data_IF_255250200213
#
_entry.id   IF_255250200213
#
_cell.length_a   1.000
_cell.length_b   1.000
_cell.length_c   1.000
_cell.angle_alpha   90.00
_cell.angle_beta   90.00
_cell.angle_gamma   90.00
#
_symmetry.space_group_name_H-M   'P 1'
#
loop_
_entity.id
_entity.type
_entity.pdbx_description
1 polymer ?
#
# COMPACT_ATOMS: atom_id res chain seq x y z
N UNK A 1 41.07 40.91 0.03
CA UNK A 1 40.22 42.12 -0.13
C UNK A 1 38.81 41.32 -0.32
N UNK A 2 38.35 40.98 0.25
CA UNK A 2 36.85 40.85 0.27
C UNK A 2 36.28 41.80 1.02
N UNK A 3 35.32 42.28 -0.05
CA UNK A 3 34.26 43.40 0.60
C UNK A 3 33.29 42.56 1.18
N UNK A 4 32.45 42.50 2.55
CA UNK A 4 31.27 42.59 3.07
C UNK A 4 30.58 43.13 2.61
N UNK A 5 29.08 42.91 1.94
CA UNK A 5 28.27 43.71 1.65
C UNK A 5 26.86 43.48 2.47
N UNK A 6 26.50 44.20 3.70
CA UNK A 6 25.31 44.04 4.08
C UNK A 6 24.30 44.04 3.70
N UNK A 7 23.11 43.11 3.80
CA UNK A 7 21.64 42.90 3.45
C UNK A 7 20.97 42.95 4.65
N UNK A 8 20.71 44.40 5.25
CA UNK A 8 19.93 44.41 6.14
C UNK A 8 18.78 45.40 5.41
N UNK A 9 17.44 44.85 6.12
CA UNK A 9 16.03 44.98 5.14
C UNK A 9 15.45 45.36 3.79
N UNK A 10 14.82 44.42 4.30
CA UNK A 10 13.33 43.84 3.59
C UNK A 10 12.38 43.56 4.60
N UNK A 11 11.56 44.95 4.51
CA UNK A 11 10.12 45.20 5.29
C UNK A 11 9.32 44.32 4.50
N UNK A 12 8.51 43.31 4.95
CA UNK A 12 7.27 42.45 4.76
C UNK A 12 6.08 43.19 5.02
N UNK A 13 5.63 44.51 5.25
CA UNK A 13 4.09 44.69 5.56
C UNK A 13 3.76 45.53 4.83
N UNK A 14 3.85 45.33 3.04
CA UNK A 14 2.42 45.55 2.40
C UNK A 14 2.05 44.97 1.18
N UNK A 15 1.37 43.98 1.67
CA UNK A 15 0.70 43.56 0.21
C UNK A 15 -0.81 42.46 1.30
N UNK A 16 -1.67 43.26 1.52
CA UNK A 16 -2.99 42.62 1.30
C UNK A 16 -3.44 43.50 0.13
N UNK A 17 -3.96 41.94 -0.33
CA UNK A 17 -4.91 41.89 -1.98
C UNK A 17 -6.20 41.70 -1.46
N UNK A 18 -7.28 41.99 -1.55
CA UNK A 18 -8.58 41.27 -0.83
C UNK A 18 -8.95 40.34 -2.50
N UNK A 19 -9.28 39.44 -2.22
CA UNK A 19 -9.45 38.53 -2.93
C UNK A 19 -11.25 38.43 -2.77
N UNK A 20 -11.90 38.15 -4.03
CA UNK A 20 -13.92 38.23 -3.68
C UNK A 20 -13.97 36.95 -3.50
N UNK A 21 -14.27 36.72 -2.55
CA UNK A 21 -15.43 35.43 -2.31
C UNK A 21 -16.28 34.69 -2.96
N UNK A 22 -16.10 34.47 -4.23
CA UNK A 22 -16.96 33.59 -4.94
C UNK A 22 -17.56 32.11 -4.19
N UNK A 23 -18.50 32.26 -4.05
CA UNK A 23 -18.45 30.38 -2.86
C UNK A 23 -19.53 29.66 -4.17
N UNK A 24 -18.64 28.67 -4.63
CA UNK A 24 -19.27 27.57 -4.91
C UNK A 24 -19.26 26.39 -3.94
N UNK A 25 -20.40 26.18 -3.01
CA UNK A 25 -20.81 25.28 -2.45
C UNK A 25 -20.21 23.85 -2.98
N UNK A 26 -19.06 23.54 -2.74
CA UNK A 26 -18.74 21.59 -2.68
C UNK A 26 -19.04 21.21 -1.97
N UNK A 27 -20.36 20.46 -2.19
CA UNK A 27 -20.92 19.13 -1.86
C UNK A 27 -20.28 18.58 -1.28
N UNK A 28 -19.97 18.19 0.29
CA UNK A 28 -18.89 17.43 0.77
C UNK A 28 -19.35 16.30 0.98
N UNK A 29 -18.52 15.50 -0.31
CA UNK A 29 -18.20 13.75 -0.50
C UNK A 29 -18.26 13.13 0.82
N UNK A 30 -19.67 12.84 1.85
CA UNK A 30 -19.69 12.21 2.64
C UNK A 30 -18.72 11.54 3.44
N UNK A 31 -18.15 11.90 4.20
CA UNK A 31 -16.82 11.76 5.03
C UNK A 31 -17.26 10.55 5.71
N UNK A 32 -16.98 9.13 5.68
CA UNK A 32 -17.26 8.38 6.49
C UNK A 32 -16.70 8.77 7.63
N UNK A 33 -17.93 8.79 9.19
CA UNK A 33 -17.27 9.18 9.98
C UNK A 33 -16.17 8.22 11.06
N UNK A 34 -14.49 8.25 11.04
CA UNK A 34 -13.39 7.52 11.02
C UNK A 34 -13.57 7.60 12.94
N UNK A 35 -14.25 8.75 13.65
CA UNK A 35 -14.54 8.87 15.01
C UNK A 35 -14.67 7.64 16.20
N UNK A 36 -15.51 6.70 15.48
CA UNK A 36 -15.67 5.25 15.96
C UNK A 36 -14.65 3.95 15.54
N UNK A 37 -13.89 4.09 14.46
CA UNK A 37 -12.75 3.06 14.23
C UNK A 37 -11.58 3.42 15.07
N UNK A 38 -11.71 2.51 15.87
CA UNK A 38 -10.52 2.27 17.06
C UNK A 38 -9.83 1.07 16.20
N UNK A 39 -8.86 2.11 15.49
CA UNK A 39 -7.51 0.76 14.50
C UNK A 39 -6.31 0.27 15.27
N UNK A 40 -7.16 0.39 17.16
CA UNK A 40 -6.26 -0.64 17.55
C UNK A 40 -7.11 -1.64 18.45
N UNK A 41 -8.55 -1.66 18.21
CA UNK A 41 -9.40 -2.82 18.43
C UNK A 41 -8.93 -4.28 17.66
N UNK A 42 -8.31 -5.11 18.45
CA UNK A 42 -7.68 -6.31 18.06
C UNK A 42 -8.77 -7.19 18.38
N UNK A 43 -9.85 -6.79 18.42
CA UNK A 43 -11.24 -7.99 18.13
C UNK A 43 -11.45 -8.40 16.86
N UNK A 44 -10.80 -8.07 15.32
CA UNK A 44 -11.07 -7.99 14.59
C UNK A 44 -9.60 -8.70 13.92
N UNK A 45 -8.79 -8.73 14.48
CA UNK A 45 -7.55 -9.44 13.99
C UNK A 45 -7.48 -11.16 13.58
N UNK A 46 -7.66 -11.46 12.34
CA UNK A 46 -7.36 -12.84 12.02
C UNK A 46 -6.45 -13.48 13.04
N UNK A 47 -7.10 -14.83 12.99
CA UNK A 47 -6.48 -16.15 13.85
C UNK A 47 -4.84 -16.25 13.71
N UNK A 48 -4.59 -15.87 12.05
CA UNK A 48 -3.50 -16.07 11.41
C UNK A 48 -2.36 -15.29 11.62
N UNK A 49 -3.14 -13.55 12.53
CA UNK A 49 -2.06 -12.96 12.89
C UNK A 49 -1.87 -12.77 14.18
N UNK A 50 -0.32 -13.38 14.66
CA UNK A 50 0.37 -13.08 16.34
C UNK A 50 0.23 -11.50 16.73
N UNK A 51 -0.62 -11.63 17.82
CA UNK A 51 -0.55 -9.87 18.36
C UNK A 51 0.24 -9.94 18.90
N UNK A 52 1.21 -9.03 18.86
CA UNK A 52 2.80 -8.74 19.63
C UNK A 52 2.99 -7.54 19.51
N UNK A 53 3.71 -7.15 19.92
CA UNK A 53 4.67 -5.70 19.59
C UNK A 53 5.12 -5.56 18.42
N UNK A 54 5.27 -6.59 17.40
CA UNK A 54 4.85 -6.01 15.81
C UNK A 54 3.52 -5.71 15.00
N UNK A 55 2.69 -5.33 16.04
CA UNK A 55 1.30 -5.40 15.35
C UNK A 55 1.17 -3.90 15.77
N UNK A 56 1.14 -2.73 15.32
CA UNK A 56 0.42 -1.71 15.60
C UNK A 56 -0.94 -1.93 15.22
N UNK A 57 -1.11 -1.84 14.18
CA UNK A 57 -3.03 -1.77 13.31
C UNK A 57 -3.30 -3.06 12.49
N UNK A 58 -4.52 -3.47 12.13
CA UNK A 58 -4.81 -4.25 11.39
C UNK A 58 -5.99 -3.33 10.20
N UNK A 59 -5.67 -3.78 9.01
CA UNK A 59 -6.65 -2.92 7.92
C UNK A 59 -7.79 -3.61 8.37
N UNK A 60 -8.74 -3.04 8.82
CA UNK A 60 -10.13 -3.65 9.31
C UNK A 60 -10.81 -4.20 7.80
N UNK A 61 -11.20 -3.33 6.59
CA UNK A 61 -11.90 -3.61 5.88
C UNK A 61 -10.83 -3.97 4.33
N UNK A 62 -9.66 -4.55 4.20
CA UNK A 62 -8.53 -4.27 3.24
C UNK A 62 -9.33 -4.65 1.53
N UNK A 63 -8.96 -3.80 0.75
CA UNK A 63 -9.65 -3.80 -0.59
C UNK A 63 -8.56 -3.96 -1.52
N UNK A 64 -9.05 -4.03 -2.45
CA UNK A 64 -7.71 -4.62 -3.69
C UNK A 64 -7.68 -2.79 -4.12
N UNK A 65 -6.61 -2.37 -4.32
CA UNK A 65 -5.84 -1.17 -4.85
C UNK A 65 -4.86 -1.14 -6.05
N UNK A 66 -5.17 -1.97 -6.58
CA UNK A 66 -4.21 -2.60 -7.26
C UNK A 66 -4.80 -1.02 -8.94
N UNK A 67 -5.92 -0.28 -8.93
CA UNK A 67 -6.16 0.40 -9.43
C UNK A 67 -5.94 1.77 -8.47
N UNK A 68 -4.99 2.11 -7.82
CA UNK A 68 -5.09 3.32 -7.15
C UNK A 68 -3.58 3.75 -7.48
N UNK A 69 -3.30 4.77 -7.94
CA UNK A 69 -1.73 5.54 -8.09
C UNK A 69 -1.36 5.07 -6.72
N UNK A 70 0.31 5.30 -7.20
CA UNK A 70 1.08 5.44 -5.73
C UNK A 70 0.73 6.55 -4.49
N UNK A 71 1.04 6.41 -3.66
CA UNK A 71 0.82 7.96 -2.33
C UNK A 71 1.56 8.81 -3.46
N UNK A 72 0.75 10.19 -3.02
CA UNK A 72 1.37 11.38 -3.28
C UNK A 72 1.37 11.84 -4.87
N UNK A 73 0.33 10.31 -5.70
CA UNK A 73 -0.22 10.62 -7.20
C UNK A 73 -1.06 10.35 -7.35
N UNK A 74 -2.37 11.16 -6.86
CA UNK A 74 -3.43 10.59 -6.98
C UNK A 74 -4.02 12.47 -7.45
N UNK A 75 -3.19 13.32 -7.75
CA UNK A 75 -3.80 14.83 -8.15
C UNK A 75 -2.59 15.64 -8.69
N UNK A 76 -1.52 14.64 -9.89
CA UNK A 76 -1.01 15.05 -10.63
C UNK A 76 -1.35 15.72 -11.93
N UNK A 77 -2.34 15.55 -12.41
CA UNK A 77 -3.12 16.52 -13.44
C UNK A 77 -2.67 15.61 -14.54
N UNK A 78 -2.40 14.39 -14.70
CA UNK A 78 -2.03 13.38 -15.34
C UNK A 78 -1.97 12.26 -15.16
N UNK A 79 -2.41 10.96 -16.60
CA UNK A 79 -2.98 9.21 -15.96
C UNK A 79 -1.45 9.22 -15.41
N UNK A 80 -1.64 8.55 -14.00
CA UNK A 80 -0.66 7.24 -13.62
C UNK A 80 -0.73 6.32 -14.11
N UNK A 81 0.13 5.37 -14.30
CA UNK A 81 0.06 3.86 -14.58
C UNK A 81 -0.21 3.16 -13.18
N UNK A 82 -1.05 2.60 -13.39
CA UNK A 82 -1.47 1.69 -12.13
C UNK A 82 -1.55 0.12 -12.63
N UNK A 83 -1.76 -0.92 -11.22
CA UNK A 83 -1.18 -1.99 -11.77
C UNK A 83 -2.48 -2.56 -12.99
N UNK A 84 -3.66 -1.76 -12.67
CA UNK A 84 -4.76 -2.23 -13.14
C UNK A 84 -4.82 -2.07 -14.76
N UNK A 85 -3.60 -0.85 -15.40
CA UNK A 85 -3.75 -0.77 -16.84
C UNK A 85 -2.45 -1.21 -17.24
N UNK A 86 -1.62 -2.26 -16.29
CA UNK A 86 -0.59 -3.16 -16.99
C UNK A 86 -0.97 -4.61 -17.74
N UNK A 87 -0.77 -5.17 -18.98
CA UNK A 87 -1.39 -6.73 -19.42
C UNK A 87 0.26 -7.27 -19.79
N UNK A 88 -0.08 -8.36 -19.60
CA UNK A 88 1.46 -9.13 -20.31
C UNK A 88 0.92 -9.20 -21.85
N UNK A 89 2.11 -9.16 -22.41
CA UNK A 89 2.20 -8.92 -24.27
C UNK A 89 1.77 -10.28 -24.83
N UNK A 90 1.99 -11.49 -23.69
CA UNK A 90 1.32 -12.60 -24.53
C UNK A 90 0.52 -13.03 -23.29
N UNK A 91 -0.29 -13.99 -23.64
CA UNK A 91 -1.17 -15.12 -22.71
C UNK A 91 -0.38 -15.58 -21.88
N UNK A 92 -0.83 -15.90 -20.79
CA UNK A 92 -0.22 -16.25 -19.30
C UNK A 92 -0.28 -17.98 -20.05
N UNK A 93 0.90 -18.56 -19.58
CA UNK A 93 1.38 -20.24 -20.03
C UNK A 93 0.43 -20.93 -19.05
N UNK A 94 -0.15 -20.76 -18.10
CA UNK A 94 -1.09 -22.02 -16.92
C UNK A 94 -2.06 -21.29 -16.57
N UNK A 95 -2.86 -21.25 -17.19
CA UNK A 95 -4.20 -21.02 -17.18
C UNK A 95 -4.81 -21.56 -15.74
N UNK A 96 -4.43 -22.60 -15.26
CA UNK A 96 -4.93 -24.08 -14.07
C UNK A 96 -5.71 -22.97 -12.81
N UNK A 97 -7.09 -23.35 -12.24
CA UNK A 97 -6.70 -22.47 -11.09
C UNK A 97 -6.19 -22.63 -9.56
N UNK A 98 -6.06 -21.62 -9.03
CA UNK A 98 -5.40 -21.86 -8.01
C UNK A 98 -5.62 -23.33 -7.13
N UNK A 99 -4.55 -24.22 -6.67
CA UNK A 99 -4.92 -25.38 -5.73
C UNK A 99 -4.58 -24.71 -4.40
N UNK A 100 -4.46 -23.85 -3.79
CA UNK A 100 -4.26 -23.15 -2.82
C UNK A 100 -4.22 -21.71 -2.88
N UNK A 101 -4.86 -21.43 -1.77
CA UNK A 101 -4.61 -19.74 -1.00
C UNK A 101 -3.74 -19.74 -0.27
N UNK A 102 -2.93 -18.58 -0.11
CA UNK A 102 -2.12 -17.87 0.92
C UNK A 102 -2.59 -16.82 1.03
N UNK A 103 -2.87 -16.18 2.40
CA UNK A 103 -3.14 -15.28 2.98
C UNK A 103 -2.19 -14.64 4.03
N UNK A 104 -1.43 -13.63 3.43
CA UNK A 104 -0.10 -12.90 5.02
C UNK A 104 -0.54 -11.51 4.77
N UNK A 105 -0.42 -11.35 6.13
CA UNK A 105 -0.22 -10.10 6.46
C UNK A 105 0.78 -9.61 6.37
N UNK A 106 0.95 -8.37 5.92
CA UNK A 106 2.01 -7.20 5.90
C UNK A 106 1.80 -6.39 7.31
N UNK A 107 2.41 -6.87 8.22
CA UNK A 107 2.36 -6.05 9.81
C UNK A 107 3.33 -5.81 10.08
N UNK A 108 3.57 -4.22 11.27
CA UNK A 108 4.36 -3.54 11.57
C UNK A 108 3.90 -2.71 12.47
N UNK A 109 5.30 -2.21 13.20
CA UNK A 109 5.03 -0.91 14.16
C UNK A 109 6.01 0.24 14.18
N UNK A 110 5.75 1.16 13.83
CA UNK A 110 6.28 2.31 13.22
C UNK A 110 6.93 2.92 14.38
N UNK A 111 6.85 3.32 15.38
CA UNK A 111 7.35 3.79 16.38
C UNK A 111 8.49 2.85 16.73
N UNK A 112 9.04 1.36 16.28
CA UNK A 112 9.79 0.77 16.52
C UNK A 112 10.85 0.26 15.36
N UNK A 113 10.19 1.01 14.32
CA UNK A 113 10.47 0.58 12.95
C UNK A 113 10.70 -0.79 12.51
N UNK A 114 9.35 -1.40 13.15
CA UNK A 114 9.88 -2.78 12.66
C UNK A 114 8.69 -3.56 11.90
N UNK A 115 9.04 -4.18 11.10
CA UNK A 115 7.91 -5.01 10.36
C UNK A 115 8.32 -6.77 10.16
N UNK A 116 6.98 -7.05 10.42
CA UNK A 116 6.71 -8.71 10.44
C UNK A 116 5.63 -9.31 8.83
N UNK A 117 5.38 -10.28 8.84
CA UNK A 117 4.32 -11.52 8.51
C UNK A 117 3.62 -11.99 9.41
N UNK A 118 2.30 -11.85 9.66
CA UNK A 118 1.44 -12.34 10.08
C UNK A 118 1.67 -12.15 11.48
N UNK A 119 2.49 -10.75 12.02
CA UNK A 119 2.84 -10.52 13.19
C UNK A 119 4.30 -11.23 13.60
N UNK A 120 4.92 -11.92 12.70
CA UNK A 120 5.93 -12.67 13.23
C UNK A 120 7.41 -11.91 12.44
N UNK A 121 8.31 -11.73 13.13
CA UNK A 121 9.38 -11.11 12.20
C UNK A 121 10.66 -12.06 12.11
N UNK A 122 11.36 -11.88 11.24
CA UNK A 122 11.90 -12.59 10.70
C UNK A 122 13.01 -12.99 11.46
N UNK A 123 13.69 -12.44 12.65
CA UNK A 123 14.70 -12.94 13.92
C UNK A 123 14.32 -13.69 14.68
N UNK A 124 12.89 -13.83 14.17
CA UNK A 124 12.12 -15.01 15.96
C UNK A 124 11.89 -16.35 15.39
N UNK A 125 12.42 -16.65 13.77
CA UNK A 125 12.70 -17.62 13.23
C UNK A 125 11.20 -19.01 12.50
N UNK A 126 10.38 -17.75 12.00
CA UNK A 126 9.60 -17.77 11.11
C UNK A 126 9.62 -19.04 10.49
N UNK A 127 8.51 -19.87 10.48
CA UNK A 127 8.35 -20.97 9.36
C UNK A 127 8.41 -20.63 8.12
N UNK A 128 8.84 -20.80 7.19
CA UNK A 128 8.48 -20.72 5.56
C UNK A 128 7.78 -20.59 5.05
N UNK A 129 7.07 -19.57 4.38
CA UNK A 129 5.60 -20.11 3.25
C UNK A 129 6.20 -20.98 2.68
N UNK A 130 5.64 -22.45 2.20
CA UNK A 130 6.57 -23.47 1.78
C UNK A 130 5.14 -23.59 0.24
N UNK A 131 6.46 -23.63 -1.11
CA UNK A 131 5.41 -24.08 -2.18
C UNK A 131 5.91 -24.92 -2.90
N UNK A 132 5.10 -26.21 -3.02
CA UNK A 132 5.12 -27.27 -3.86
C UNK A 132 5.61 -27.64 -5.11
N UNK A 133 6.50 -28.14 -5.73
CA UNK A 133 6.86 -28.18 -7.48
C UNK A 133 5.84 -28.13 -7.87
N UNK A 134 5.25 -27.19 -9.12
CA UNK A 134 4.19 -27.38 -10.16
C UNK A 134 3.01 -26.84 -9.58
N UNK A 135 2.91 -26.64 -7.74
CA UNK A 135 1.63 -26.33 -6.91
C UNK A 135 1.17 -24.65 -8.00
N UNK A 136 -0.16 -24.72 -8.41
CA UNK A 136 -0.42 -23.00 -8.73
C UNK A 136 -1.05 -22.46 -7.51
N UNK A 137 -0.38 -21.84 -6.47
CA UNK A 137 -0.86 -21.05 -5.29
C UNK A 137 -1.18 -19.86 -5.97
N UNK A 138 -2.11 -19.07 -4.92
CA UNK A 138 -2.87 -17.79 -5.24
C UNK A 138 -2.13 -17.65 -3.52
N UNK A 139 -1.29 -16.27 -3.36
CA UNK A 139 -0.74 -15.35 -2.51
C UNK A 139 -1.30 -14.12 -2.38
N UNK A 140 -2.22 -13.77 -1.44
CA UNK A 140 -2.84 -12.76 -1.25
C UNK A 140 -2.04 -11.97 0.10
N UNK A 141 -1.74 -10.88 -0.49
CA UNK A 141 -1.20 -9.66 0.58
C UNK A 141 -2.14 -8.25 1.04
N UNK A 142 -2.10 -8.25 2.42
CA UNK A 142 -2.61 -7.26 3.05
C UNK A 142 -1.98 -6.43 3.69
N UNK A 143 -1.67 -5.70 3.61
CA UNK A 143 -1.16 -4.54 3.87
C UNK A 143 -1.44 -4.15 5.41
N UNK A 144 -1.70 -4.03 6.16
CA UNK A 144 -1.99 -3.15 7.75
C UNK A 144 -1.47 -2.37 8.02
N UNK A 145 -0.73 -1.69 7.34
CA UNK A 145 0.30 -0.49 7.97
C UNK A 145 0.19 0.75 7.25
N UNK A 146 0.24 1.60 7.55
CA UNK A 146 0.31 3.30 7.21
C UNK A 146 1.19 3.43 5.88
N UNK A 147 2.27 2.57 5.67
CA UNK A 147 3.06 2.76 4.91
C UNK A 147 3.03 1.58 3.54
N UNK A 148 3.41 2.08 2.44
CA UNK A 148 3.38 0.96 1.25
C UNK A 148 4.13 0.02 1.21
N UNK A 149 4.05 -0.85 1.20
CA UNK A 149 4.98 -2.00 1.20
C UNK A 149 5.65 -3.06 -0.32
N UNK A 150 6.84 -2.76 -0.53
CA UNK A 150 7.36 -3.33 -1.61
C UNK A 150 7.53 -4.79 -1.55
N UNK A 151 6.87 -5.98 -2.06
CA UNK A 151 7.15 -7.13 -1.80
C UNK A 151 7.58 -7.94 -2.86
N UNK A 152 8.86 -8.33 -2.31
CA UNK A 152 9.53 -9.20 -3.54
C UNK A 152 9.66 -10.31 -3.61
N UNK A 153 9.64 -11.59 -4.62
CA UNK A 153 9.50 -12.54 -4.65
C UNK A 153 11.28 -13.19 -5.23
N UNK A 154 11.94 -13.65 -4.30
CA UNK A 154 13.14 -14.00 -5.15
C UNK A 154 13.52 -15.69 -5.61
N UNK A 155 13.85 -15.35 -6.87
CA UNK A 155 14.40 -16.65 -7.56
C UNK A 155 12.91 -16.55 -8.64
N UNK A 156 11.85 -16.39 -8.93
CA UNK A 156 10.80 -16.62 -9.33
C UNK A 156 9.83 -15.20 -9.69
N UNK A 157 9.08 -15.57 -11.08
CA UNK A 157 7.96 -14.07 -11.32
C UNK A 157 6.79 -14.65 -10.86
N UNK A 158 5.79 -13.83 -10.00
CA UNK A 158 4.32 -14.35 -9.80
C UNK A 158 3.63 -13.32 -11.22
N UNK A 159 2.64 -13.96 -11.46
CA UNK A 159 1.08 -13.19 -12.13
C UNK A 159 0.60 -12.45 -11.18
N UNK A 160 0.18 -10.71 -11.37
CA UNK A 160 0.11 -10.22 -10.50
C UNK A 160 -1.97 -9.84 -11.09
N UNK A 161 -2.59 -10.40 -10.32
CA UNK A 161 -4.10 -10.83 -10.42
C UNK A 161 -4.66 -9.56 -10.45
N UNK A 162 -4.96 -8.49 -11.31
CA UNK A 162 -5.14 -7.20 -11.48
C UNK A 162 -6.62 -7.24 -12.60
N UNK A 163 -7.16 -8.08 -12.91
CA UNK A 163 -8.81 -7.85 -13.53
C UNK A 163 -8.40 -8.44 -15.06
N UNK A 164 -7.22 -8.84 -15.50
CA UNK A 164 -7.11 -9.18 -17.54
C UNK A 164 -6.46 -10.54 -16.79
N UNK A 165 -7.87 -11.45 -16.98
CA UNK A 165 -8.03 -12.33 -16.76
C UNK A 165 -7.18 -13.43 -18.34
N UNK A 166 -6.38 -14.24 -17.77
CA UNK A 166 -5.53 -14.65 -19.23
C UNK A 166 -4.09 -14.04 -19.61
N UNK A 167 -4.37 -12.67 -19.18
CA UNK A 167 -3.05 -11.67 -19.54
C UNK A 167 -2.45 -11.35 -18.45
N UNK A 168 -2.48 -11.67 -17.15
CA UNK A 168 -1.63 -11.14 -16.05
C UNK A 168 -0.41 -10.55 -16.03
N UNK A 169 -0.48 -9.46 -15.56
CA UNK A 169 1.99 -9.06 -15.96
C UNK A 169 2.10 -9.74 -14.88
N UNK A 170 3.23 -10.39 -15.59
CA UNK A 170 4.20 -10.94 -15.22
C UNK A 170 5.55 -10.48 -13.90
N UNK A 171 5.74 -10.00 -12.84
CA UNK A 171 6.21 -9.27 -11.68
C UNK A 171 6.89 -9.88 -10.94
N UNK A 172 8.23 -9.60 -9.61
CA UNK A 172 8.76 -10.23 -9.31
C UNK A 172 8.56 -9.07 -8.19
N UNK A 173 8.17 -7.99 -8.07
CA UNK A 173 7.63 -7.35 -6.85
C UNK A 173 6.87 -6.80 -7.46
N UNK A 174 5.87 -6.59 -6.04
CA UNK A 174 4.45 -5.72 -6.14
C UNK A 174 4.50 -4.51 -5.07
N UNK A 175 3.92 -3.72 -4.89
CA UNK A 175 3.68 -2.35 -4.02
C UNK A 175 2.51 -2.79 -3.33
N UNK A 176 2.40 -2.73 -2.03
CA UNK A 176 0.87 -2.98 -1.32
C UNK A 176 0.94 -2.05 -1.14
N UNK A 177 -0.26 -1.25 -1.20
CA UNK A 177 -0.69 0.14 -0.53
C UNK A 177 -0.90 -0.10 0.83
N UNK A 178 -1.21 1.14 1.47
CA UNK A 178 -1.60 0.63 3.06
C UNK A 178 -3.29 0.74 2.91
N UNK A 179 -3.52 -0.22 3.83
CA UNK A 179 -5.25 -1.11 4.15
C UNK A 179 -5.27 -1.75 2.84
N UNK A 180 -4.37 -1.84 1.66
CA UNK A 180 -4.69 -2.31 0.63
C UNK A 180 -4.35 -3.82 0.24
N UNK A 181 -5.00 -4.65 -0.23
CA UNK A 181 -4.95 -6.31 -0.52
C UNK A 181 -4.78 -6.49 -2.56
N UNK A 182 -3.63 -7.10 -2.70
CA UNK A 182 -3.09 -7.79 -3.91
C UNK A 182 -3.13 -8.99 -3.99
#
# INVERSE_FOLDING_TARGET
DHGGGDMAGMDHSAMGQDMPSQGAAAEPMGGMDMSGMNMRDKSLVPDSVKVGVGVDAIAMAPVDRTGDPGLGLEDVGHKVLTYRDLMSLTPNPDTRPPQRTVEVHLTGNMERFMWSFDGEKFSEGVEPIRFERNERARVTLINDTMMTHPIHLHGHFFELVNGHTGSYPRKHTVNVLPGGKV
#
